data_IF_003469430936
#
_entry.id   IF_003469430936
#
_cell.length_a   1.000
_cell.length_b   1.000
_cell.length_c   1.000
_cell.angle_alpha   90.00
_cell.angle_beta   90.00
_cell.angle_gamma   90.00
#
_symmetry.space_group_name_H-M   'P 1'
#
loop_
_entity.id
_entity.type
_entity.pdbx_description
1 polymer ?
#
# COMPACT_ATOMS: atom_id res chain seq x y z
N UNK A 1 179.86 -109.73 103.80
CA UNK A 1 179.80 -109.68 105.16
C UNK A 1 178.52 -108.95 105.56
N UNK A 2 177.77 -109.28 106.55
CA UNK A 2 177.93 -110.59 107.65
C UNK A 2 176.59 -111.34 107.77
N UNK A 3 177.07 -112.56 108.28
CA UNK A 3 175.47 -113.38 108.85
C UNK A 3 175.05 -112.66 110.10
N UNK A 4 173.74 -113.27 110.89
CA UNK A 4 173.36 -113.57 112.18
C UNK A 4 172.64 -114.96 112.18
N UNK A 5 172.94 -116.01 112.84
CA UNK A 5 172.14 -116.85 113.32
C UNK A 5 171.65 -116.97 114.71
N UNK A 6 170.22 -117.61 114.88
CA UNK A 6 170.25 -118.26 115.72
C UNK A 6 168.34 -118.20 115.67
N UNK A 7 167.92 -119.42 115.79
CA UNK A 7 168.43 -120.67 116.38
C UNK A 7 167.32 -121.43 117.55
N UNK A 8 165.78 -121.75 116.90
CA UNK A 8 165.09 -122.76 117.39
C UNK A 8 164.25 -123.79 116.93
N UNK A 9 165.25 -124.89 116.43
CA UNK A 9 164.23 -125.86 115.30
C UNK A 9 162.95 -126.70 116.17
N UNK A 10 161.93 -125.89 115.39
CA UNK A 10 160.78 -126.98 116.05
C UNK A 10 161.20 -127.99 114.81
N UNK A 11 160.79 -129.34 114.87
CA UNK A 11 160.77 -130.17 113.83
C UNK A 11 160.10 -130.67 113.03
N UNK A 12 160.13 -130.26 111.69
CA UNK A 12 159.76 -130.26 110.66
C UNK A 12 159.41 -131.76 110.35
N UNK A 13 157.63 -132.02 110.34
CA UNK A 13 157.97 -133.27 110.59
C UNK A 13 157.08 -133.35 108.94
N UNK A 14 157.61 -133.68 108.05
CA UNK A 14 157.69 -133.85 106.51
C UNK A 14 156.25 -135.15 106.57
N UNK A 15 154.71 -134.87 106.37
CA UNK A 15 154.08 -135.73 106.52
C UNK A 15 154.38 -136.49 105.58
N UNK A 16 154.77 -138.17 106.07
CA UNK A 16 154.96 -139.61 105.34
C UNK A 16 153.87 -139.73 104.45
N UNK A 17 153.32 -139.73 103.30
CA UNK A 17 151.61 -140.24 102.56
C UNK A 17 151.58 -141.68 102.74
N UNK A 18 152.63 -142.36 103.26
CA UNK A 18 152.07 -143.79 103.49
C UNK A 18 151.39 -144.40 104.81
N UNK A 19 151.17 -144.05 105.61
CA UNK A 19 151.07 -143.92 107.11
C UNK A 19 149.44 -143.68 107.73
N UNK A 20 149.06 -142.57 106.58
CA UNK A 20 147.61 -142.47 107.61
C UNK A 20 146.56 -141.70 106.87
N UNK A 21 147.03 -142.06 104.84
CA UNK A 21 146.34 -141.41 104.28
C UNK A 21 145.23 -140.32 103.46
N UNK A 22 145.76 -139.26 104.21
CA UNK A 22 145.36 -137.99 103.83
C UNK A 22 146.86 -137.46 103.48
N UNK A 23 146.25 -136.45 101.93
CA UNK A 23 147.19 -135.72 101.74
C UNK A 23 147.40 -133.74 102.77
N UNK A 24 148.37 -133.63 102.35
CA UNK A 24 149.09 -132.49 103.26
C UNK A 24 148.01 -131.24 103.12
N UNK A 25 147.34 -131.36 102.10
CA UNK A 25 146.43 -130.02 101.44
C UNK A 25 145.62 -130.08 102.51
N UNK A 26 144.48 -130.77 102.83
CA UNK A 26 143.44 -131.60 103.90
C UNK A 26 143.84 -131.12 105.20
N UNK A 27 144.69 -131.56 105.86
CA UNK A 27 145.52 -131.13 107.41
C UNK A 27 145.71 -129.46 107.31
N UNK A 28 146.08 -129.02 105.88
CA UNK A 28 146.27 -127.64 105.85
C UNK A 28 144.94 -126.47 106.20
N UNK A 29 144.10 -127.40 104.96
CA UNK A 29 142.90 -127.12 105.10
C UNK A 29 141.56 -126.61 106.81
N UNK A 30 141.85 -127.92 107.13
CA UNK A 30 141.67 -128.20 108.36
C UNK A 30 141.75 -127.11 110.00
N UNK A 31 143.11 -127.41 109.65
CA UNK A 31 144.38 -126.21 110.58
C UNK A 31 143.60 -124.61 109.95
N UNK A 32 143.59 -124.42 108.50
CA UNK A 32 142.58 -123.29 108.67
C UNK A 32 141.15 -122.98 109.51
N UNK A 33 140.25 -123.78 108.63
CA UNK A 33 139.12 -124.23 109.46
C UNK A 33 138.50 -124.01 110.88
N UNK A 34 139.85 -124.69 111.77
CA UNK A 34 140.08 -125.05 112.89
C UNK A 34 140.42 -123.16 113.45
N UNK A 35 141.21 -122.46 112.87
CA UNK A 35 141.27 -120.94 113.37
C UNK A 35 140.01 -120.51 113.11
N UNK A 36 139.56 -120.39 111.89
CA UNK A 36 138.34 -119.59 111.12
C UNK A 36 137.31 -119.70 112.59
N UNK A 37 137.07 -120.78 113.36
CA UNK A 37 136.10 -121.48 114.71
C UNK A 37 136.47 -121.04 116.15
N UNK A 38 137.82 -120.53 115.83
CA UNK A 38 137.81 -120.05 117.27
C UNK A 38 137.54 -119.10 118.11
N UNK A 39 137.17 -118.01 117.39
CA UNK A 39 136.60 -116.73 118.66
C UNK A 39 137.45 -116.18 118.63
N UNK A 40 137.80 -114.75 118.52
CA UNK A 40 139.20 -113.65 118.52
C UNK A 40 139.73 -113.34 117.82
N UNK A 41 140.23 -112.14 118.54
CA UNK A 41 141.20 -111.27 117.30
C UNK A 41 141.98 -112.15 116.10
N UNK A 42 142.34 -113.40 116.37
CA UNK A 42 142.82 -114.10 114.96
C UNK A 42 141.90 -114.18 113.93
N UNK A 43 140.37 -114.59 114.19
CA UNK A 43 139.31 -114.85 113.27
C UNK A 43 139.06 -113.63 112.87
N UNK A 44 139.09 -112.49 113.39
CA UNK A 44 138.58 -111.36 112.75
C UNK A 44 140.15 -110.65 111.78
N UNK A 45 141.15 -111.06 112.13
CA UNK A 45 142.36 -110.56 111.12
C UNK A 45 142.17 -111.68 109.60
N UNK A 46 141.72 -113.19 109.96
CA UNK A 46 141.30 -113.84 108.79
C UNK A 46 140.32 -113.00 107.55
N UNK A 47 139.31 -112.67 108.66
CA UNK A 47 138.06 -112.22 108.00
C UNK A 47 138.37 -111.05 107.06
N UNK A 48 139.54 -109.89 107.92
CA UNK A 48 140.16 -108.86 107.75
C UNK A 48 140.71 -108.88 106.30
N UNK A 49 141.80 -110.23 106.58
CA UNK A 49 142.78 -110.85 105.14
C UNK A 49 141.51 -110.72 103.93
N UNK A 50 140.35 -111.51 104.17
CA UNK A 50 139.23 -111.86 102.95
C UNK A 50 138.65 -110.72 102.28
N UNK A 51 138.65 -109.71 103.41
CA UNK A 51 137.95 -108.70 102.79
C UNK A 51 139.06 -107.74 102.07
N UNK A 52 140.34 -107.82 102.40
CA UNK A 52 141.42 -107.28 101.76
C UNK A 52 141.89 -107.62 100.58
N UNK A 53 141.49 -109.11 100.30
CA UNK A 53 141.80 -109.80 98.88
C UNK A 53 140.59 -109.38 98.18
N UNK A 54 139.34 -109.53 98.23
CA UNK A 54 137.93 -108.91 98.23
C UNK A 54 138.28 -107.31 97.20
N UNK A 55 139.20 -106.47 98.15
CA UNK A 55 138.86 -105.18 97.70
C UNK A 55 140.29 -105.08 96.95
N UNK A 56 141.62 -105.83 97.04
CA UNK A 56 142.55 -106.37 96.10
C UNK A 56 141.77 -106.78 95.22
N UNK A 57 140.85 -107.34 94.91
CA UNK A 57 140.31 -107.86 93.23
C UNK A 57 139.28 -106.87 92.91
N UNK A 58 138.81 -105.79 93.69
CA UNK A 58 137.70 -104.60 92.75
C UNK A 58 138.76 -103.83 92.79
N UNK A 59 140.37 -103.54 93.54
CA UNK A 59 141.04 -102.07 93.25
C UNK A 59 141.85 -102.91 91.58
N UNK A 60 141.92 -103.89 91.82
CA UNK A 60 142.75 -104.53 90.54
C UNK A 60 141.88 -104.43 89.52
N UNK A 61 140.36 -104.74 89.53
CA UNK A 61 139.72 -104.58 88.38
C UNK A 61 139.42 -103.19 88.39
N UNK A 62 139.36 -102.40 88.87
CA UNK A 62 139.12 -100.55 88.95
C UNK A 62 140.51 -100.39 88.24
N UNK A 63 141.80 -100.79 88.90
CA UNK A 63 142.82 -100.42 88.15
C UNK A 63 143.04 -101.18 86.75
N UNK A 64 142.70 -102.08 86.74
CA UNK A 64 142.45 -102.61 85.16
C UNK A 64 141.60 -102.17 84.11
N UNK A 65 140.42 -101.25 84.75
CA UNK A 65 139.42 -100.93 83.74
C UNK A 65 140.03 -99.12 83.25
N UNK A 66 140.92 -98.57 84.72
CA UNK A 66 141.16 -97.25 84.30
C UNK A 66 142.46 -97.37 83.67
N UNK A 67 143.27 -98.52 83.90
CA UNK A 67 144.85 -98.81 82.69
C UNK A 67 143.42 -99.00 81.18
N UNK A 68 142.83 -99.49 81.28
CA UNK A 68 141.82 -100.50 79.78
C UNK A 68 141.66 -98.65 79.34
N UNK A 69 141.29 -98.09 80.45
CA UNK A 69 140.72 -96.25 79.98
C UNK A 69 141.38 -95.56 79.96
N UNK A 70 142.58 -95.45 80.37
CA UNK A 70 143.60 -94.19 80.40
C UNK A 70 145.18 -94.54 79.36
N UNK A 71 144.75 -95.62 78.56
CA UNK A 71 145.34 -96.27 77.75
C UNK A 71 144.70 -95.02 76.42
N UNK A 72 145.64 -95.03 75.59
CA UNK A 72 145.46 -94.01 74.15
C UNK A 72 144.32 -94.48 73.70
N UNK A 73 144.00 -96.00 73.33
CA UNK A 73 142.89 -96.45 72.68
C UNK A 73 141.65 -96.23 73.51
N UNK A 74 141.67 -96.91 75.22
CA UNK A 74 140.38 -96.11 75.71
C UNK A 74 140.07 -94.65 75.78
N UNK A 75 140.74 -93.69 75.97
CA UNK A 75 140.74 -92.75 75.81
C UNK A 75 139.68 -92.00 74.31
N UNK A 76 140.33 -92.58 73.24
CA UNK A 76 139.98 -92.37 72.13
C UNK A 76 138.46 -93.21 71.56
N UNK A 77 138.28 -94.23 72.77
CA UNK A 77 137.04 -94.82 72.54
C UNK A 77 135.97 -94.00 72.95
N UNK A 78 136.62 -93.59 74.20
CA UNK A 78 135.15 -92.41 75.03
C UNK A 78 135.32 -90.90 74.16
N UNK A 79 136.65 -90.68 73.48
CA UNK A 79 136.17 -89.40 72.39
C UNK A 79 134.96 -90.16 71.12
N UNK A 80 135.34 -91.04 70.80
CA UNK A 80 134.82 -91.66 69.58
C UNK A 80 133.49 -91.90 69.90
N UNK A 81 132.95 -92.07 71.27
CA UNK A 81 131.73 -92.71 71.96
C UNK A 81 131.19 -91.65 72.25
N UNK A 82 131.52 -90.31 72.35
CA UNK A 82 130.80 -88.73 72.68
C UNK A 82 131.01 -87.90 71.49
N UNK A 83 131.39 -88.52 70.74
CA UNK A 83 131.55 -87.83 69.38
C UNK A 83 129.77 -88.63 69.05
N UNK A 84 130.05 -89.66 69.14
CA UNK A 84 128.94 -90.32 68.23
C UNK A 84 127.91 -90.35 69.21
N UNK A 85 128.15 -89.97 70.03
CA UNK A 85 126.60 -89.32 71.07
C UNK A 85 125.92 -88.09 71.01
N UNK A 86 126.95 -87.06 70.47
CA UNK A 86 127.37 -85.39 70.18
C UNK A 86 126.17 -85.74 68.75
N UNK A 87 126.86 -86.28 67.90
CA UNK A 87 126.59 -86.63 66.42
C UNK A 87 124.38 -87.15 66.35
N UNK A 88 124.13 -87.91 67.55
CA UNK A 88 123.25 -88.42 67.02
C UNK A 88 122.23 -87.07 68.59
N UNK A 89 122.54 -86.98 68.75
CA UNK A 89 121.93 -85.53 69.35
C UNK A 89 121.96 -84.62 68.41
N UNK A 90 122.66 -84.15 68.00
CA UNK A 90 122.82 -83.36 66.78
C UNK A 90 121.82 -83.89 65.74
N UNK A 91 121.74 -85.04 65.04
CA UNK A 91 121.11 -85.63 63.86
C UNK A 91 119.37 -85.81 64.59
N UNK A 92 119.06 -85.89 65.68
CA UNK A 92 117.71 -85.93 66.21
C UNK A 92 117.23 -84.47 66.12
N UNK A 93 118.25 -83.37 67.14
CA UNK A 93 117.64 -82.18 67.09
C UNK A 93 117.66 -81.25 65.85
N UNK A 94 118.46 -81.44 64.20
CA UNK A 94 118.04 -81.57 63.57
C UNK A 94 116.82 -82.12 62.42
N UNK A 95 116.33 -83.52 62.89
CA UNK A 95 114.93 -83.92 62.33
C UNK A 95 113.82 -83.21 63.35
N UNK A 96 114.22 -83.20 64.37
CA UNK A 96 112.95 -82.23 65.18
C UNK A 96 113.03 -80.77 64.37
N UNK A 97 114.10 -80.40 64.39
CA UNK A 97 114.10 -78.78 63.31
C UNK A 97 113.33 -78.87 62.17
N UNK A 98 113.57 -80.06 61.69
CA UNK A 98 113.10 -80.46 59.64
C UNK A 98 111.61 -80.26 59.41
N UNK A 99 111.36 -81.36 61.08
CA UNK A 99 109.82 -81.68 61.24
C UNK A 99 108.74 -80.30 61.70
N UNK A 100 109.40 -79.45 62.75
CA UNK A 100 108.85 -78.63 62.36
C UNK A 100 108.82 -77.37 61.51
N UNK A 101 110.01 -77.68 60.77
CA UNK A 101 109.61 -76.59 59.14
C UNK A 101 108.39 -77.22 58.17
N UNK A 102 108.95 -78.39 58.01
CA UNK A 102 107.37 -79.12 57.57
C UNK A 102 105.83 -78.99 58.15
N UNK A 103 105.71 -79.11 59.37
CA UNK A 103 104.74 -78.48 59.93
C UNK A 103 104.28 -77.32 59.76
N UNK A 104 105.54 -76.22 59.82
CA UNK A 104 105.05 -74.99 59.63
C UNK A 104 104.83 -74.62 58.67
N UNK A 105 105.63 -75.37 57.05
CA UNK A 105 104.86 -74.95 55.53
C UNK A 105 103.79 -75.63 55.58
N UNK A 106 103.62 -76.68 55.64
CA UNK A 106 101.82 -77.65 55.45
C UNK A 106 100.97 -76.46 56.27
N UNK A 107 101.04 -76.01 57.59
CA UNK A 107 100.15 -75.15 58.05
C UNK A 107 100.09 -74.06 57.46
N UNK A 108 101.32 -72.83 56.70
CA UNK A 108 101.12 -71.64 56.00
C UNK A 108 100.39 -72.46 54.36
N UNK A 109 100.54 -73.53 54.31
CA UNK A 109 100.05 -73.77 53.04
C UNK A 109 98.46 -73.97 52.90
N UNK A 110 97.59 -74.60 54.35
CA UNK A 110 96.96 -75.00 54.66
C UNK A 110 96.03 -73.19 54.93
N UNK A 111 96.49 -72.18 55.31
CA UNK A 111 96.11 -71.20 55.96
C UNK A 111 95.81 -70.57 54.15
N UNK A 112 96.67 -70.61 53.33
CA UNK A 112 96.58 -69.90 52.18
C UNK A 112 95.29 -70.65 51.27
N UNK A 113 95.57 -71.84 51.66
CA UNK A 113 94.16 -72.34 50.62
C UNK A 113 92.87 -72.40 51.51
N UNK A 114 92.96 -72.37 52.65
CA UNK A 114 91.80 -71.50 53.42
C UNK A 114 91.10 -70.29 52.78
N UNK A 115 92.33 -69.74 53.04
CA UNK A 115 91.64 -67.71 52.65
C UNK A 115 91.62 -67.52 51.29
N UNK A 116 91.64 -68.61 50.05
CA UNK A 116 91.74 -68.71 48.94
C UNK A 116 90.20 -69.29 48.85
N UNK A 117 89.83 -70.20 49.71
CA UNK A 117 88.62 -70.69 49.08
C UNK A 117 87.83 -69.96 49.88
N UNK A 118 87.73 -69.40 51.03
CA UNK A 118 86.99 -68.41 51.81
C UNK A 118 87.14 -66.88 51.07
N UNK A 119 88.03 -66.51 50.40
CA UNK A 119 87.93 -65.33 49.37
C UNK A 119 87.03 -66.00 47.71
N UNK A 120 86.99 -66.79 47.21
CA UNK A 120 85.95 -67.43 45.68
C UNK A 120 84.86 -67.64 46.52
N UNK A 121 84.77 -68.00 47.87
CA UNK A 121 82.88 -68.34 48.44
C UNK A 121 82.75 -66.58 49.04
N UNK A 122 83.54 -65.43 48.79
CA UNK A 122 82.79 -64.55 49.37
C UNK A 122 82.49 -63.73 47.93
N UNK A 123 83.32 -64.20 47.09
CA UNK A 123 83.32 -63.47 46.15
C UNK A 123 81.95 -64.16 44.84
N UNK A 124 81.50 -65.75 45.21
CA UNK A 124 80.57 -66.23 44.39
C UNK A 124 79.17 -65.37 45.57
N UNK A 125 79.41 -65.40 46.69
CA UNK A 125 78.15 -64.80 47.56
C UNK A 125 77.90 -63.83 46.86
N UNK A 126 79.15 -62.71 46.53
CA UNK A 126 78.72 -61.18 46.17
C UNK A 126 78.42 -61.19 44.86
N UNK A 127 78.81 -61.96 43.63
CA UNK A 127 78.61 -62.32 42.55
C UNK A 127 76.60 -62.94 42.49
N UNK A 128 76.62 -63.57 43.30
CA UNK A 128 74.74 -64.37 43.57
C UNK A 128 74.40 -62.95 43.98
N UNK A 129 74.41 -61.86 45.01
CA UNK A 129 73.69 -61.07 45.50
C UNK A 129 73.71 -60.10 44.22
N UNK A 130 74.63 -59.93 43.66
CA UNK A 130 74.43 -58.59 42.78
C UNK A 130 73.60 -58.85 41.45
N UNK A 131 73.34 -60.50 40.82
CA UNK A 131 72.65 -61.25 40.13
C UNK A 131 71.09 -60.79 40.37
N UNK A 132 70.99 -61.41 41.97
CA UNK A 132 69.66 -61.48 42.48
C UNK A 132 69.00 -60.16 42.68
N UNK A 133 69.92 -58.79 42.99
CA UNK A 133 69.83 -57.42 42.76
C UNK A 133 69.82 -56.53 41.49
N UNK A 134 70.30 -57.32 40.14
CA UNK A 134 69.82 -56.92 39.16
C UNK A 134 68.58 -57.68 38.38
N UNK A 135 68.20 -58.56 39.04
CA UNK A 135 66.96 -59.67 38.66
C UNK A 135 65.41 -59.00 39.27
N UNK A 136 65.68 -58.62 40.65
CA UNK A 136 64.89 -57.93 41.68
C UNK A 136 64.96 -56.34 40.63
N UNK A 137 65.92 -55.37 40.58
CA UNK A 137 65.12 -54.37 39.79
C UNK A 137 64.95 -54.27 38.54
N UNK A 138 65.20 -55.34 37.51
CA UNK A 138 64.27 -55.55 36.17
C UNK A 138 62.75 -56.02 36.21
N UNK A 139 63.08 -56.77 37.36
CA UNK A 139 61.05 -57.38 37.61
C UNK A 139 60.49 -55.76 38.47
N UNK A 140 61.08 -55.24 39.11
CA UNK A 140 60.79 -53.80 39.40
C UNK A 140 60.23 -52.68 38.35
N UNK A 141 61.11 -52.50 37.59
CA UNK A 141 61.09 -51.63 35.95
C UNK A 141 60.09 -52.14 35.36
N UNK A 142 60.08 -53.59 35.02
CA UNK A 142 59.03 -54.42 34.51
C UNK A 142 57.55 -54.29 35.08
N UNK A 143 57.57 -54.32 36.40
CA UNK A 143 56.43 -53.80 36.87
C UNK A 143 55.65 -52.17 37.29
N UNK A 144 56.38 -51.54 36.61
CA UNK A 144 56.34 -50.37 36.84
C UNK A 144 55.64 -49.74 35.55
N UNK A 145 56.59 -50.50 34.41
CA UNK A 145 55.88 -50.30 33.22
C UNK A 145 54.57 -51.11 32.68
N UNK A 146 54.73 -52.34 33.28
CA UNK A 146 53.15 -52.43 32.81
C UNK A 146 52.15 -52.00 34.52
N UNK A 147 52.93 -51.14 35.07
CA UNK A 147 50.83 -50.38 36.09
C UNK A 147 51.56 -49.25 35.18
N UNK A 148 52.08 -48.39 34.24
CA UNK A 148 52.30 -47.55 33.42
C UNK A 148 51.11 -47.58 32.35
N UNK A 149 51.74 -48.58 31.32
CA UNK A 149 51.07 -49.34 30.47
C UNK A 149 49.10 -49.30 30.82
N UNK A 150 48.68 -50.12 31.68
CA UNK A 150 47.67 -50.29 32.68
C UNK A 150 46.61 -48.98 32.86
N UNK A 151 47.41 -47.98 33.60
CA UNK A 151 46.66 -46.89 33.68
C UNK A 151 47.02 -45.91 32.57
N UNK A 152 47.79 -46.34 31.88
CA UNK A 152 47.79 -45.45 30.01
C UNK A 152 46.18 -46.17 29.57
N UNK A 153 46.07 -47.48 29.52
CA UNK A 153 44.95 -48.12 28.39
C UNK A 153 43.51 -47.68 29.35
N UNK A 154 43.67 -48.00 31.54
CA UNK A 154 42.51 -47.39 31.97
C UNK A 154 42.21 -45.68 31.43
N UNK A 155 42.85 -44.90 31.60
CA UNK A 155 42.15 -43.35 30.89
C UNK A 155 42.05 -43.55 29.39
N UNK A 156 42.59 -44.20 28.52
CA UNK A 156 42.10 -44.57 27.19
C UNK A 156 40.56 -45.02 26.77
N UNK A 157 40.51 -46.04 27.79
CA UNK A 157 38.87 -46.80 28.14
C UNK A 157 38.10 -45.78 28.48
N UNK A 158 38.45 -45.15 29.73
CA UNK A 158 37.31 -43.46 30.40
C UNK A 158 37.23 -42.68 29.32
N UNK A 159 38.42 -42.00 28.41
CA UNK A 159 37.99 -40.98 26.78
C UNK A 159 37.19 -41.67 26.14
N UNK A 160 37.66 -42.85 25.72
CA UNK A 160 36.45 -43.71 25.18
C UNK A 160 35.05 -43.55 25.14
N UNK A 161 34.74 -44.02 26.82
CA UNK A 161 33.75 -43.52 27.34
C UNK A 161 32.75 -42.59 27.17
N UNK A 162 33.86 -41.81 27.57
CA UNK A 162 33.24 -40.02 27.56
C UNK A 162 32.85 -39.80 26.39
N UNK A 163 33.34 -40.08 25.66
CA UNK A 163 33.43 -39.66 23.71
C UNK A 163 31.99 -40.69 23.29
N UNK A 164 31.85 -41.92 24.16
CA UNK A 164 30.86 -42.40 23.33
C UNK A 164 29.50 -41.97 24.22
N UNK A 165 29.45 -41.52 25.63
CA UNK A 165 28.40 -41.18 26.29
C UNK A 165 27.88 -39.58 25.60
N UNK A 166 28.83 -38.84 25.62
CA UNK A 166 28.90 -37.55 24.38
C UNK A 166 28.19 -37.62 23.18
N UNK A 167 28.45 -39.00 22.41
CA UNK A 167 27.82 -39.02 21.01
C UNK A 167 25.99 -39.70 21.29
N UNK A 168 26.35 -40.61 22.12
CA UNK A 168 24.95 -41.27 22.91
C UNK A 168 23.63 -39.98 22.88
N UNK A 169 24.32 -39.08 24.04
CA UNK A 169 23.27 -37.84 24.24
C UNK A 169 23.08 -36.72 23.18
N UNK A 170 24.21 -36.53 22.01
CA UNK A 170 23.58 -35.72 21.07
C UNK A 170 22.77 -36.50 20.39
N UNK A 171 23.05 -37.57 20.21
CA UNK A 171 21.91 -38.91 19.05
C UNK A 171 20.71 -39.16 19.99
N UNK A 172 20.28 -38.44 20.98
CA UNK A 172 18.89 -38.13 21.75
C UNK A 172 18.48 -37.06 21.62
N UNK A 173 19.44 -35.53 21.45
CA UNK A 173 18.58 -34.41 21.34
C UNK A 173 18.54 -34.60 20.04
N UNK A 174 19.17 -35.03 19.02
CA UNK A 174 18.91 -35.27 17.39
C UNK A 174 17.70 -35.91 17.15
N UNK A 175 17.60 -37.07 17.80
CA UNK A 175 16.37 -37.30 18.11
C UNK A 175 14.85 -36.81 18.16
N UNK A 176 14.99 -36.36 19.36
CA UNK A 176 14.09 -35.44 19.92
C UNK A 176 13.62 -34.30 18.94
N UNK A 177 14.58 -33.40 18.73
CA UNK A 177 14.73 -32.17 17.78
C UNK A 177 13.36 -32.84 16.02
N UNK A 178 14.19 -34.21 15.78
CA UNK A 178 13.89 -34.47 14.86
C UNK A 178 12.66 -34.87 14.74
N UNK A 179 11.73 -35.54 15.83
CA UNK A 179 10.48 -35.36 16.62
C UNK A 179 9.99 -34.33 16.48
N UNK A 180 9.93 -33.11 17.44
CA UNK A 180 9.66 -31.88 17.38
C UNK A 180 9.74 -31.54 15.70
N UNK A 181 10.63 -31.93 15.15
CA UNK A 181 10.33 -31.17 13.96
C UNK A 181 8.79 -31.59 12.95
N UNK A 182 8.89 -32.90 13.05
CA UNK A 182 7.95 -34.01 12.54
C UNK A 182 6.51 -33.31 13.29
N UNK A 183 6.41 -33.41 14.27
CA UNK A 183 5.24 -33.30 14.91
C UNK A 183 4.66 -31.75 14.50
N UNK A 184 5.49 -30.61 14.43
CA UNK A 184 4.86 -29.30 13.78
C UNK A 184 4.95 -29.36 12.51
N UNK A 185 6.01 -30.02 11.59
CA UNK A 185 4.90 -30.14 10.29
C UNK A 185 3.40 -31.40 10.17
N UNK A 186 3.68 -32.22 11.05
CA UNK A 186 2.31 -32.65 11.40
C UNK A 186 1.01 -31.50 11.40
N UNK A 187 1.71 -30.61 12.71
CA UNK A 187 0.06 -29.65 13.29
C UNK A 187 -0.01 -28.45 11.70
N UNK A 188 1.25 -28.25 11.04
CA UNK A 188 1.11 -27.26 9.99
C UNK A 188 0.72 -28.02 8.91
N UNK A 189 0.61 -29.50 8.49
CA UNK A 189 -0.49 -29.97 7.41
C UNK A 189 -1.50 -30.08 7.23
N UNK A 190 -2.01 -29.94 9.02
CA UNK A 190 -3.71 -29.89 9.59
C UNK A 190 -4.29 -28.80 9.27
N UNK A 191 -3.65 -27.92 9.77
CA UNK A 191 -3.88 -26.46 9.79
C UNK A 191 -4.50 -26.11 8.49
N UNK A 192 -3.09 -26.42 7.73
CA UNK A 192 -3.17 -26.65 5.82
C UNK A 192 -4.42 -27.06 5.68
N UNK A 193 -4.74 -28.22 6.19
CA UNK A 193 -5.97 -29.32 5.58
C UNK A 193 -7.22 -28.30 5.68
N UNK A 194 -7.59 -27.76 7.03
CA UNK A 194 -8.53 -26.91 7.71
C UNK A 194 -8.41 -25.75 6.83
N UNK A 195 -7.51 -25.01 7.14
CA UNK A 195 -7.86 -23.42 5.82
C UNK A 195 -7.91 -24.27 4.46
N UNK A 196 -8.22 -25.04 3.83
CA UNK A 196 -8.17 -25.42 2.58
C UNK A 196 -9.99 -25.72 2.31
N UNK A 197 -10.26 -26.51 3.36
CA UNK A 197 -11.92 -27.05 3.63
C UNK A 197 -12.44 -25.38 4.14
N UNK A 198 -11.94 -24.68 4.65
CA UNK A 198 -12.41 -23.36 4.90
C UNK A 198 -12.48 -22.66 3.82
N UNK A 199 -11.53 -22.15 2.85
CA UNK A 199 -11.56 -21.76 1.74
C UNK A 199 -12.67 -22.99 0.47
N UNK A 200 -12.86 -24.04 0.59
CA UNK A 200 -14.06 -24.48 -0.12
C UNK A 200 -15.41 -24.11 0.37
N UNK A 201 -15.51 -24.32 1.81
CA UNK A 201 -16.73 -23.90 2.05
C UNK A 201 -16.89 -22.45 1.80
N UNK A 202 -16.21 -21.58 1.98
CA UNK A 202 -16.38 -20.08 1.30
C UNK A 202 -16.68 -20.18 -0.16
N UNK A 203 -15.70 -20.85 -0.94
CA UNK A 203 -16.41 -20.98 -2.66
C UNK A 203 -17.24 -21.40 -2.60
N UNK A 204 -17.72 -22.39 -2.02
CA UNK A 204 -18.81 -22.45 -2.45
C UNK A 204 -20.70 -22.30 -1.64
N UNK A 205 -19.98 -20.83 -0.54
CA UNK A 205 -21.49 -20.10 -0.50
C UNK A 205 -21.28 -19.23 -1.45
N UNK A 206 -20.25 -18.55 -1.94
CA UNK A 206 -19.88 -17.52 -2.94
C UNK A 206 -21.01 -18.16 -3.82
N UNK A 207 -20.73 -19.56 -5.16
CA UNK A 207 -21.49 -19.98 -5.70
C UNK A 207 -22.81 -20.20 -5.86
N UNK A 208 -23.05 -20.30 -4.19
CA UNK A 208 -24.93 -20.14 -3.91
C UNK A 208 -25.31 -18.89 -4.05
N UNK A 209 -24.55 -17.92 -3.36
CA UNK A 209 -24.45 -16.16 -3.75
C UNK A 209 -24.58 -16.11 -5.09
N UNK A 210 -24.02 -16.46 -5.93
CA UNK A 210 -24.10 -15.83 -6.60
C UNK A 210 -25.27 -16.55 -7.96
N UNK A 211 -25.96 -17.63 -8.00
CA UNK A 211 -26.78 -18.47 -8.05
C UNK A 211 -28.06 -17.92 -8.14
N UNK A 212 -27.97 -17.81 -6.71
CA UNK A 212 -29.32 -16.68 -5.86
C UNK A 212 -29.33 -15.54 -6.98
N UNK A 213 -28.23 -14.67 -6.90
CA UNK A 213 -28.31 -13.13 -7.33
C UNK A 213 -28.78 -13.37 -8.95
N UNK A 214 -28.37 -14.41 -9.75
CA UNK A 214 -28.43 -14.82 -10.69
C UNK A 214 -30.03 -14.66 -11.31
N UNK A 215 -31.14 -16.11 -10.29
CA UNK A 215 -31.99 -15.98 -10.44
C UNK A 215 -33.00 -15.31 -9.64
N UNK A 216 -32.55 -14.16 -9.21
CA UNK A 216 -33.06 -12.93 -8.56
C UNK A 216 -33.11 -11.85 -9.78
N UNK A 217 -31.75 -12.10 -10.62
CA UNK A 217 -31.92 -11.26 -11.58
C UNK A 217 -33.02 -11.70 -12.55
N UNK A 218 -32.80 -12.62 -12.94
CA UNK A 218 -33.48 -13.20 -13.95
C UNK A 218 -34.90 -12.80 -13.65
N UNK A 219 -35.60 -13.55 -12.31
CA UNK A 219 -36.97 -13.17 -11.92
C UNK A 219 -37.28 -11.17 -12.19
N UNK A 220 -35.90 -10.77 -11.65
CA UNK A 220 -36.78 -9.09 -12.03
C UNK A 220 -36.36 -8.61 -13.29
N UNK A 221 -36.11 -9.38 -14.25
CA UNK A 221 -35.81 -9.12 -15.76
C UNK A 221 -37.06 -9.65 -16.33
N UNK A 222 -37.82 -10.58 -16.21
CA UNK A 222 -39.16 -11.45 -16.35
C UNK A 222 -40.00 -10.53 -15.75
N UNK A 223 -40.18 -9.65 -14.86
CA UNK A 223 -41.07 -9.00 -13.80
C UNK A 223 -40.85 -7.36 -14.74
N UNK A 224 -39.62 -7.11 -15.03
CA UNK A 224 -39.87 -5.63 -15.90
C UNK A 224 -40.53 -6.08 -17.06
N UNK A 225 -40.17 -7.11 -18.05
CA UNK A 225 -40.75 -7.04 -19.10
C UNK A 225 -42.29 -7.51 -19.01
N UNK A 226 -42.60 -8.23 -17.81
CA UNK A 226 -44.25 -8.23 -17.52
C UNK A 226 -45.02 -6.47 -17.89
N UNK A 227 -44.00 -5.81 -16.48
CA UNK A 227 -44.64 -4.07 -16.52
C UNK A 227 -44.03 -3.62 -17.57
N UNK A 228 -43.36 -3.82 -18.68
CA UNK A 228 -43.34 -3.41 -20.44
C UNK A 228 -44.89 -3.55 -21.15
N UNK A 229 -44.96 -4.98 -21.32
CA UNK A 229 -45.84 -5.13 -21.71
C UNK A 229 -47.34 -4.82 -21.12
N UNK A 230 -47.21 -4.62 -19.73
CA UNK A 230 -48.53 -4.16 -19.18
C UNK A 230 -48.41 -2.33 -19.25
N UNK A 231 -47.98 -1.85 -19.53
CA UNK A 231 -47.23 -0.70 -20.31
C UNK A 231 -47.82 -0.41 -21.51
N UNK A 232 -47.40 -1.48 -22.31
CA UNK A 232 -48.05 -1.57 -23.76
C UNK A 232 -48.95 -1.49 -24.02
N UNK A 233 -49.85 -2.30 -22.90
CA UNK A 233 -51.81 -2.49 -22.52
C UNK A 233 -52.06 -1.26 -22.60
N UNK A 234 -51.77 -0.71 -21.45
CA UNK A 234 -52.40 0.36 -20.64
C UNK A 234 -52.47 1.68 -21.73
N UNK A 235 -51.26 1.45 -22.52
CA UNK A 235 -51.28 2.54 -23.76
C UNK A 235 -52.08 2.56 -24.75
N UNK A 236 -52.05 1.45 -25.38
CA UNK A 236 -53.42 1.13 -26.34
C UNK A 236 -54.59 0.90 -25.99
N UNK A 237 -55.05 0.41 -24.48
CA UNK A 237 -56.40 1.17 -24.37
C UNK A 237 -56.68 2.44 -24.26
N UNK A 238 -55.88 3.22 -23.50
CA UNK A 238 -55.54 4.76 -23.93
C UNK A 238 -56.06 5.54 -24.90
N UNK A 239 -55.20 4.98 -25.70
CA UNK A 239 -55.24 5.52 -27.05
C UNK A 239 -56.54 4.79 -27.73
N UNK A 240 -56.99 3.92 -27.64
CA UNK A 240 -58.44 3.44 -27.64
C UNK A 240 -59.52 4.25 -27.29
N UNK A 241 -59.38 4.23 -25.81
CA UNK A 241 -60.40 5.23 -25.24
C UNK A 241 -60.28 6.98 -25.75
N UNK A 242 -58.84 7.25 -26.46
CA UNK A 242 -58.85 8.58 -26.66
C UNK A 242 -59.66 8.32 -28.64
N UNK A 243 -59.56 7.41 -29.00
CA UNK A 243 -60.50 7.46 -30.28
C UNK A 243 -61.77 7.18 -30.13
N UNK A 244 -61.92 6.63 -29.06
CA UNK A 244 -63.39 6.50 -28.49
C UNK A 244 -63.99 8.01 -28.62
N UNK A 245 -63.29 8.85 -27.38
CA UNK A 245 -63.72 9.77 -27.45
C UNK A 245 -63.72 10.86 -28.62
N UNK A 246 -63.14 11.26 -29.41
CA UNK A 246 -62.63 11.90 -30.80
C UNK A 246 -64.03 11.63 -31.31
N UNK A 247 -64.23 10.11 -31.80
CA UNK A 247 -65.30 9.51 -32.52
C UNK A 247 -66.82 9.52 -31.81
N UNK A 248 -66.69 10.38 -30.53
CA UNK A 248 -67.73 10.86 -29.99
C UNK A 248 -67.66 12.30 -30.02
N UNK A 249 -67.08 13.17 -30.26
CA UNK A 249 -66.75 14.83 -30.66
C UNK A 249 -67.06 14.87 -31.68
N UNK A 250 -66.63 14.03 -32.24
CA UNK A 250 -67.39 13.90 -34.34
C UNK A 250 -68.44 13.96 -34.41
N UNK A 251 -68.94 13.01 -33.41
CA UNK A 251 -70.69 12.42 -33.84
C UNK A 251 -71.15 13.48 -32.71
N UNK A 252 -71.13 14.08 -32.26
CA UNK A 252 -71.58 15.54 -31.67
C UNK A 252 -71.59 16.68 -32.25
N UNK A 253 -70.61 16.82 -32.85
CA UNK A 253 -70.74 17.67 -34.06
C UNK A 253 -71.11 17.78 -35.28
N UNK A 254 -71.17 16.43 -35.72
CA UNK A 254 -72.01 15.61 -36.45
C UNK A 254 -73.51 16.13 -36.46
N UNK A 255 -73.72 16.29 -35.09
CA UNK A 255 -74.95 16.17 -34.86
C UNK A 255 -75.80 17.47 -34.51
N UNK A 256 -74.59 18.20 -34.23
CA UNK A 256 -75.13 19.69 -33.75
C UNK A 256 -75.13 20.24 -35.22
N UNK A 257 -74.10 19.86 -36.57
CA UNK A 257 -73.98 20.60 -37.79
C UNK A 257 -75.75 20.06 -37.77
N UNK A 258 -75.80 18.50 -38.33
CA UNK A 258 -77.64 18.49 -38.62
C UNK A 258 -78.91 18.68 -37.93
N UNK A 259 -78.46 19.56 -36.54
CA UNK A 259 -79.44 20.08 -35.91
C UNK A 259 -79.66 21.57 -36.19
N UNK A 260 -78.36 21.68 -36.57
CA UNK A 260 -78.14 23.78 -37.57
C UNK A 260 -78.63 23.64 -38.99
N UNK A 261 -78.51 22.45 -39.63
CA UNK A 261 -78.95 22.08 -40.77
C UNK A 261 -80.29 22.00 -40.78
N UNK A 262 -81.04 21.16 -40.25
CA UNK A 262 -82.43 20.86 -39.54
C UNK A 262 -83.39 22.55 -39.62
N UNK A 263 -82.66 23.02 -38.56
CA UNK A 263 -83.30 24.12 -38.08
C UNK A 263 -82.53 25.42 -39.02
N UNK A 264 -82.06 25.78 -40.00
CA UNK A 264 -82.32 26.23 -41.10
C UNK A 264 -83.17 25.86 -42.16
N UNK A 265 -83.06 24.47 -42.60
CA UNK A 265 -84.44 24.21 -43.47
C UNK A 265 -85.55 24.35 -42.63
N UNK A 266 -86.04 24.28 -41.90
CA UNK A 266 -87.17 24.50 -40.72
C UNK A 266 -86.79 26.04 -41.16
N UNK A 267 -86.05 26.74 -40.84
CA UNK A 267 -86.43 28.03 -41.16
C UNK A 267 -86.68 28.59 -42.70
N UNK A 268 -86.06 28.40 -43.39
CA UNK A 268 -86.45 28.30 -45.09
C UNK A 268 -87.78 27.46 -45.23
N UNK A 269 -88.22 26.48 -44.79
CA UNK A 269 -89.87 25.84 -45.13
C UNK A 269 -90.63 27.45 -44.27
N UNK A 270 -90.12 27.98 -43.00
CA UNK A 270 -91.20 29.02 -42.39
C UNK A 270 -91.18 30.06 -43.21
N UNK A 271 -90.17 30.44 -43.82
CA UNK A 271 -90.13 31.63 -44.68
C UNK A 271 -90.52 31.57 -45.82
N UNK A 272 -90.57 30.19 -46.36
CA UNK A 272 -91.38 29.64 -47.87
C UNK A 272 -92.93 29.64 -47.47
N UNK A 273 -93.51 29.67 -46.33
CA UNK A 273 -94.42 29.38 -46.06
C UNK A 273 -95.31 30.70 -45.59
N UNK A 274 -94.35 31.83 -45.61
CA UNK A 274 -94.64 33.27 -44.65
C UNK A 274 -94.84 33.71 -46.25
N UNK A 275 -93.71 33.16 -46.74
CA UNK A 275 -94.01 34.12 -48.36
C UNK A 275 -95.37 33.56 -48.93
N UNK A 276 -95.67 31.98 -49.32
CA UNK A 276 -96.93 31.71 -49.63
C UNK A 276 -98.19 32.39 -48.72
N UNK A 277 -97.96 32.54 -47.57
CA UNK A 277 -99.29 33.18 -46.34
C UNK A 277 -99.22 34.52 -47.27
N UNK A 278 -98.00 35.50 -47.17
CA UNK A 278 -98.01 36.95 -47.64
C UNK A 278 -98.63 37.50 -49.48
N UNK A 279 -98.23 35.80 -50.04
CA UNK A 279 -98.91 36.33 -51.60
C UNK A 279 -100.25 36.36 -51.93
N UNK A 280 -100.93 34.79 -50.80
CA UNK A 280 -102.07 34.35 -50.41
C UNK A 280 -102.90 36.10 -49.87
N UNK A 281 -102.45 36.67 -48.90
CA UNK A 281 -103.25 38.01 -48.61
C UNK A 281 -103.22 38.98 -49.12
N UNK A 282 -101.75 39.05 -50.21
CA UNK A 282 -101.59 40.36 -51.45
C UNK A 282 -102.87 39.63 -52.70
N UNK A 283 -103.03 38.48 -52.89
CA UNK A 283 -104.12 38.66 -53.51
C UNK A 283 -105.24 39.09 -53.14
N UNK A 284 -105.35 38.51 -51.89
CA UNK A 284 -106.94 39.33 -51.38
C UNK A 284 -107.13 40.38 -51.35
N UNK A 285 -106.13 41.31 -50.83
CA UNK A 285 -105.68 42.80 -51.72
C UNK A 285 -105.93 43.01 -52.51
N UNK A 286 -105.58 42.70 -53.72
CA UNK A 286 -106.02 43.26 -54.76
C UNK A 286 -107.08 42.27 -55.05
N UNK A 287 -108.00 41.14 -55.33
CA UNK A 287 -109.20 41.06 -55.24
C UNK A 287 -110.42 42.25 -54.51
N UNK A 288 -110.02 42.47 -53.32
CA UNK A 288 -110.69 43.47 -52.64
C UNK A 288 -110.29 45.09 -53.19
N UNK A 289 -109.47 45.30 -53.67
CA UNK A 289 -108.99 46.32 -54.49
C UNK A 289 -109.65 46.40 -56.02
N UNK A 290 -109.85 45.25 -56.63
CA UNK A 290 -110.68 45.27 -57.92
C UNK A 290 -111.86 45.40 -57.49
N UNK A 291 -112.58 45.07 -56.19
CA UNK A 291 -114.02 44.95 -56.45
C UNK A 291 -114.52 46.39 -56.13
N UNK A 292 -113.61 47.30 -55.22
CA UNK A 292 -113.51 48.30 -54.78
C UNK A 292 -113.72 49.48 -55.93
N UNK A 293 -113.12 49.12 -56.98
CA UNK A 293 -112.73 49.50 -58.33
C UNK A 293 -113.82 49.45 -59.13
N UNK A 294 -113.96 48.19 -59.46
CA UNK A 294 -115.54 47.70 -59.87
C UNK A 294 -116.92 48.05 -59.19
N UNK A 295 -116.84 48.72 -57.96
CA UNK A 295 -118.22 49.54 -57.54
C UNK A 295 -118.06 50.49 -57.66
N UNK A 296 -116.42 51.58 -57.67
CA UNK A 296 -116.46 53.19 -58.08
C UNK A 296 -116.71 53.39 -59.55
N UNK A 297 -116.54 52.30 -60.05
CA UNK A 297 -116.77 52.17 -62.15
C UNK A 297 -118.14 52.44 -61.95
N UNK A 298 -118.94 51.54 -61.69
CA UNK A 298 -120.59 51.78 -61.46
C UNK A 298 -121.00 53.02 -60.75
N UNK A 299 -120.44 52.90 -59.98
CA UNK A 299 -121.12 54.83 -59.22
C UNK A 299 -120.70 55.89 -60.24
N UNK A 300 -119.28 55.92 -60.81
CA UNK A 300 -119.64 56.96 -62.16
C UNK A 300 -120.20 56.49 -62.90
N UNK A 301 -120.73 55.45 -64.02
CA UNK A 301 -121.37 55.00 -65.12
C UNK A 301 -122.37 55.95 -64.59
N UNK A 302 -123.27 55.36 -63.13
CA UNK A 302 -124.82 56.21 -62.56
C UNK A 302 -124.90 57.50 -62.99
N UNK A 303 -123.05 58.26 -62.71
CA UNK A 303 -123.35 59.43 -62.52
C UNK A 303 -123.02 60.16 -63.62
N UNK A 304 -122.74 59.20 -64.68
CA UNK A 304 -122.24 59.58 -66.07
C UNK A 304 -123.33 59.62 -66.92
N UNK A 305 -124.41 58.89 -66.50
CA UNK A 305 -125.88 58.64 -67.19
C UNK A 305 -126.91 59.97 -66.91
N UNK A 306 -126.61 60.28 -65.48
CA UNK A 306 -127.65 61.43 -65.17
C UNK A 306 -126.54 63.10 -65.84
N UNK A 307 -125.52 62.73 -65.68
CA UNK A 307 -125.16 64.19 -66.86
C UNK A 307 -125.03 63.71 -68.57
N UNK A 308 -125.15 63.01 -68.85
CA UNK A 308 -125.65 62.78 -70.38
C UNK A 308 -127.43 63.00 -70.86
N UNK A 309 -127.82 62.73 -69.84
CA UNK A 309 -129.73 63.52 -70.42
C UNK A 309 -129.45 64.76 -70.05
N UNK A 310 -128.90 65.65 -68.63
CA UNK A 310 -128.18 66.72 -69.10
C UNK A 310 -128.09 67.53 -69.77
N UNK A 311 -127.09 66.82 -70.78
CA UNK A 311 -126.24 67.17 -71.74
C UNK A 311 -127.07 67.47 -73.03
N UNK A 312 -127.66 66.57 -73.00
CA UNK A 312 -128.27 65.97 -74.77
C UNK A 312 -129.86 66.97 -74.30
N UNK A 313 -130.37 66.97 -73.43
CA UNK A 313 -130.89 68.71 -73.35
C UNK A 313 -130.52 70.30 -73.51
N UNK A 314 -129.13 70.65 -72.94
CA UNK A 314 -128.45 71.39 -73.51
C UNK A 314 -127.94 71.53 -75.30
N UNK A 315 -127.70 70.60 -75.43
CA UNK A 315 -127.59 70.65 -76.68
C UNK A 315 -128.68 71.25 -77.92
N UNK A 316 -129.93 70.37 -77.28
CA UNK A 316 -131.19 71.03 -77.75
C UNK A 316 -131.48 71.98 -77.68
N UNK A 317 -131.18 72.84 -76.47
CA UNK A 317 -131.89 74.47 -76.36
C UNK A 317 -130.29 75.20 -77.31
N UNK A 318 -129.22 74.60 -77.28
CA UNK A 318 -127.82 75.31 -78.19
C UNK A 318 -128.38 75.19 -80.07
N UNK A 319 -129.01 74.30 -80.22
CA UNK A 319 -129.30 74.13 -81.66
C UNK A 319 -130.59 74.90 -82.05
N UNK A 320 -131.27 74.77 -81.18
CA UNK A 320 -132.49 76.09 -81.38
C UNK A 320 -131.87 77.80 -81.40
N UNK A 321 -130.89 77.87 -80.10
CA UNK A 321 -130.09 79.53 -80.83
C UNK A 321 -129.73 79.40 -81.76
N UNK A 322 -128.67 78.20 -82.09
CA UNK A 322 -127.97 78.67 -83.59
C UNK A 322 -129.03 78.75 -84.51
N UNK A 323 -130.31 78.70 -84.48
CA UNK A 323 -131.08 78.52 -85.33
C UNK A 323 -131.91 80.60 -85.63
N UNK A 324 -131.92 80.49 -84.57
CA UNK A 324 -132.44 82.06 -84.18
C UNK A 324 -131.26 83.11 -84.36
N UNK A 325 -129.86 82.75 -83.96
CA UNK A 325 -128.80 83.75 -84.70
C UNK A 325 -128.80 84.00 -86.00
N UNK A 326 -129.48 83.09 -86.60
CA UNK A 326 -128.64 82.33 -88.28
C UNK A 326 -129.96 83.38 -88.79
N UNK A 327 -131.32 83.70 -88.35
CA UNK A 327 -132.05 84.82 -89.39
C UNK A 327 -132.24 86.04 -88.64
N UNK A 328 -130.89 86.42 -86.96
CA UNK A 328 -130.57 87.85 -86.94
C UNK A 328 -129.43 88.10 -87.97
N UNK A 329 -128.13 86.77 -88.16
CA UNK A 329 -127.54 87.37 -89.27
C UNK A 329 -127.81 87.63 -90.19
N UNK A 330 -129.24 87.49 -90.72
CA UNK A 330 -129.58 87.71 -92.20
C UNK A 330 -130.56 89.58 -91.82
N UNK A 331 -130.93 89.53 -90.88
CA UNK A 331 -131.65 91.12 -90.23
C UNK A 331 -130.62 92.09 -90.00
N UNK A 332 -129.24 91.22 -89.49
CA UNK A 332 -127.65 92.63 -89.27
C UNK A 332 -127.26 93.00 -90.47
N UNK A 333 -127.28 92.35 -91.71
CA UNK A 333 -127.24 92.20 -92.59
C UNK A 333 -127.72 93.44 -93.66
N UNK A 334 -128.94 93.36 -93.23
CA UNK A 334 -129.64 94.44 -93.84
C UNK A 334 -129.68 95.87 -92.85
N UNK A 335 -129.32 95.80 -91.64
CA UNK A 335 -128.83 96.67 -90.82
C UNK A 335 -127.55 97.55 -91.41
N UNK A 336 -126.67 96.90 -91.75
CA UNK A 336 -125.25 96.93 -91.96
C UNK A 336 -125.20 97.57 -93.82
N UNK A 337 -126.51 97.29 -94.50
CA UNK A 337 -126.54 97.93 -95.71
C UNK A 337 -126.63 99.74 -95.10
N UNK A 338 -127.69 99.60 -94.23
CA UNK A 338 -127.96 101.29 -93.98
C UNK A 338 -126.95 102.04 -93.25
N UNK A 339 -126.54 101.16 -92.23
CA UNK A 339 -124.84 101.97 -91.71
C UNK A 339 -124.30 102.10 -92.15
N UNK A 340 -123.85 101.43 -93.32
CA UNK A 340 -122.47 101.91 -94.32
C UNK A 340 -123.04 102.85 -95.01
N UNK A 341 -123.85 103.47 -95.82
CA UNK A 341 -124.37 104.52 -96.11
C UNK A 341 -124.21 105.66 -95.48
N UNK A 342 -124.39 105.70 -94.35
CA UNK A 342 -124.18 107.19 -93.56
C UNK A 342 -122.78 107.01 -92.74
N UNK A 343 -122.07 105.68 -92.98
CA UNK A 343 -120.42 106.00 -92.59
C UNK A 343 -119.50 106.51 -93.44
N UNK A 344 -119.90 106.47 -95.09
CA UNK A 344 -119.22 106.90 -96.18
C UNK A 344 -119.64 108.29 -96.23
N UNK A 345 -120.70 108.52 -95.95
CA UNK A 345 -120.65 110.10 -95.71
C UNK A 345 -119.87 110.85 -94.81
N UNK A 346 -119.76 110.00 -93.67
CA UNK A 346 -119.03 110.63 -92.76
C UNK A 346 -117.54 110.81 -92.74
N UNK A 347 -117.04 109.66 -93.54
CA UNK A 347 -115.40 109.69 -93.93
C UNK A 347 -115.06 110.57 -94.91
N UNK A 348 -115.72 110.99 -96.04
CA UNK A 348 -115.76 111.79 -96.76
C UNK A 348 -115.07 113.14 -96.28
N UNK A 349 -116.14 113.71 -95.12
CA UNK A 349 -115.88 114.63 -94.13
C UNK A 349 -114.67 114.78 -93.27
N UNK A 350 -114.07 113.52 -92.93
CA UNK A 350 -112.97 113.38 -92.28
C UNK A 350 -111.36 113.34 -93.12
N UNK A 351 -111.48 112.45 -93.75
CA UNK A 351 -110.44 113.07 -94.54
C UNK A 351 -110.26 114.64 -95.30
N UNK A 352 -111.08 115.02 -95.35
CA UNK A 352 -110.85 116.36 -95.53
C UNK A 352 -110.08 116.93 -94.84
N UNK A 353 -110.40 116.35 -92.94
CA UNK A 353 -109.50 117.12 -92.10
C UNK A 353 -108.28 116.73 -91.46
N UNK A 354 -107.89 115.08 -91.99
CA UNK A 354 -106.41 114.70 -91.22
C UNK A 354 -105.95 114.55 -92.24
N UNK A 355 -105.93 114.86 -93.25
CA UNK A 355 -104.75 114.99 -94.25
C UNK A 355 -104.41 116.27 -94.34
N UNK A 356 -104.54 117.28 -93.39
CA UNK A 356 -103.92 118.78 -92.94
C UNK A 356 -103.44 118.47 -91.76
N UNK A 357 -103.20 117.38 -90.89
CA UNK A 357 -102.93 117.30 -89.44
C UNK A 357 -101.90 116.33 -89.58
N UNK A 358 -101.81 115.04 -90.08
CA UNK A 358 -100.33 114.27 -90.37
C UNK A 358 -99.11 114.79 -91.28
N UNK A 359 -99.51 116.02 -91.94
CA UNK A 359 -98.04 116.79 -92.38
C UNK A 359 -97.58 117.19 -90.93
N UNK A 360 -98.33 117.28 -89.68
CA UNK A 360 -97.72 117.86 -88.40
C UNK A 360 -97.20 117.23 -87.78
N UNK A 361 -97.58 116.21 -87.76
CA UNK A 361 -97.28 115.09 -86.18
C UNK A 361 -96.09 114.37 -86.38
N UNK A 362 -95.54 114.24 -87.66
CA UNK A 362 -93.94 113.47 -88.32
C UNK A 362 -93.02 114.31 -88.00
N UNK A 363 -93.11 115.59 -87.91
CA UNK A 363 -92.54 116.91 -87.51
C UNK A 363 -92.89 117.17 -86.11
N UNK A 364 -93.25 116.31 -85.50
CA UNK A 364 -93.22 116.10 -83.81
C UNK A 364 -92.82 115.42 -82.75
N UNK A 365 -91.97 114.82 -83.45
CA UNK A 365 -91.57 112.93 -82.69
C UNK A 365 -90.45 112.64 -83.21
N UNK A 366 -89.42 113.09 -84.45
CA UNK A 366 -88.16 113.40 -84.24
C UNK A 366 -87.68 114.26 -83.01
N UNK A 367 -88.49 114.68 -82.66
CA UNK A 367 -88.25 115.46 -80.95
C UNK A 367 -88.27 114.90 -79.92
N UNK A 368 -88.47 113.74 -79.61
CA UNK A 368 -88.79 113.13 -78.10
C UNK A 368 -87.98 111.71 -78.03
N UNK A 369 -87.97 111.12 -79.09
CA UNK A 369 -86.58 109.54 -78.86
C UNK A 369 -85.00 110.28 -78.21
N UNK A 370 -85.35 112.04 -78.71
CA UNK A 370 -84.27 113.33 -78.07
C UNK A 370 -84.23 113.15 -76.43
N UNK A 371 -85.24 112.85 -76.25
CA UNK A 371 -86.14 113.69 -74.56
C UNK A 371 -85.39 112.55 -73.41
N UNK A 372 -85.87 111.28 -73.81
CA UNK A 372 -85.49 110.38 -72.42
C UNK A 372 -84.54 109.02 -72.31
N UNK A 373 -84.28 108.44 -73.35
CA UNK A 373 -82.81 108.22 -73.33
C UNK A 373 -81.58 109.09 -72.97
N UNK A 374 -81.93 110.18 -72.04
CA UNK A 374 -81.47 111.86 -71.55
C UNK A 374 -81.88 111.30 -69.90
N UNK A 375 -83.07 110.29 -69.70
CA UNK A 375 -83.55 109.68 -68.23
C UNK A 375 -82.73 109.32 -67.46
N UNK A 376 -81.53 108.23 -68.60
CA UNK A 376 -80.91 107.42 -67.90
C UNK A 376 -79.01 107.79 -68.55
N UNK A 377 -79.71 108.92 -69.22
CA UNK A 377 -78.29 109.51 -68.93
C UNK A 377 -78.14 110.13 -67.98
N UNK A 378 -79.03 110.46 -67.12
CA UNK A 378 -79.39 110.69 -66.14
C UNK A 378 -79.26 109.78 -64.69
N UNK A 379 -78.89 108.04 -64.97
CA UNK A 379 -78.38 107.44 -63.54
C UNK A 379 -77.36 107.19 -63.91
N UNK A 380 -76.82 107.06 -65.21
CA UNK A 380 -75.17 107.01 -65.68
C UNK A 380 -74.92 108.34 -65.22
N UNK A 381 -75.21 109.57 -65.23
CA UNK A 381 -74.92 110.54 -64.38
C UNK A 381 -74.74 110.68 -63.41
N UNK A 382 -75.88 109.86 -62.40
CA UNK A 382 -75.45 109.70 -61.11
C UNK A 382 -74.42 109.27 -60.80
N UNK A 383 -73.78 108.03 -61.77
CA UNK A 383 -72.67 106.84 -61.58
C UNK A 383 -71.48 108.14 -61.70
N UNK A 384 -71.36 108.77 -63.13
CA UNK A 384 -70.25 109.82 -63.38
C UNK A 384 -70.32 110.61 -62.36
N UNK A 385 -71.68 111.39 -61.98
CA UNK A 385 -71.23 112.43 -61.08
C UNK A 385 -70.60 111.79 -59.39
N UNK A 386 -71.22 110.76 -59.06
CA UNK A 386 -70.43 109.89 -58.07
C UNK A 386 -68.58 110.04 -58.33
N UNK A 387 -68.00 109.73 -59.51
CA UNK A 387 -66.93 109.87 -60.24
C UNK A 387 -66.48 110.91 -60.24
N UNK A 388 -66.59 111.94 -60.59
CA UNK A 388 -66.94 113.43 -61.26
C UNK A 388 -66.63 114.20 -59.23
N UNK A 389 -67.50 114.09 -58.65
CA UNK A 389 -67.07 114.54 -57.51
C UNK A 389 -66.21 114.19 -56.74
N UNK A 390 -65.93 112.32 -57.01
CA UNK A 390 -65.03 111.75 -55.86
C UNK A 390 -63.32 112.44 -56.63
N UNK A 391 -63.47 112.81 -57.80
CA UNK A 391 -62.43 113.40 -58.96
C UNK A 391 -62.19 114.75 -58.42
N UNK A 392 -63.17 115.64 -58.34
CA UNK A 392 -62.77 117.13 -57.74
C UNK A 392 -62.85 117.11 -56.62
N UNK A 393 -63.36 116.12 -55.58
CA UNK A 393 -62.70 116.20 -54.64
C UNK A 393 -61.21 116.26 -54.02
N UNK A 394 -60.73 114.78 -55.13
CA UNK A 394 -58.95 114.70 -55.04
C UNK A 394 -58.75 116.13 -55.77
N UNK A 395 -59.10 117.13 -56.88
CA UNK A 395 -58.60 118.05 -57.75
C UNK A 395 -58.63 119.16 -56.28
N UNK A 396 -59.63 119.66 -55.27
CA UNK A 396 -59.89 120.48 -54.74
C UNK A 396 -58.72 120.31 -53.95
N UNK A 397 -58.70 119.03 -53.58
CA UNK A 397 -57.84 118.85 -52.07
C UNK A 397 -56.55 119.04 -52.88
N UNK A 398 -56.03 118.67 -53.69
CA UNK A 398 -54.86 119.55 -54.34
C UNK A 398 -54.35 120.73 -54.49
N UNK A 399 -56.07 121.19 -54.91
CA UNK A 399 -55.83 122.69 -54.56
C UNK A 399 -56.04 123.72 -53.38
N UNK A 400 -56.44 123.00 -52.53
CA UNK A 400 -56.59 123.49 -50.96
C UNK A 400 -55.17 123.16 -50.39
N UNK A 401 -54.62 122.01 -51.16
CA UNK A 401 -52.49 121.77 -50.60
C UNK A 401 -52.03 122.77 -51.19
N UNK A 402 -52.31 123.17 -51.88
CA UNK A 402 -51.28 124.38 -53.28
C UNK A 402 -52.13 125.97 -52.55
N UNK A 403 -53.01 126.14 -52.24
CA UNK A 403 -53.28 127.41 -51.51
C UNK A 403 -53.64 127.48 -50.35
N UNK A 404 -53.48 126.53 -49.37
CA UNK A 404 -52.33 126.83 -47.74
C UNK A 404 -51.41 126.53 -48.32
N UNK A 405 -50.86 125.84 -49.02
CA UNK A 405 -49.32 126.76 -49.35
C UNK A 405 -48.87 127.83 -49.62
N UNK A 406 -50.00 127.78 -51.06
CA UNK A 406 -49.78 129.70 -51.33
C UNK A 406 -49.46 130.55 -50.29
N UNK A 407 -50.52 130.62 -49.27
CA UNK A 407 -50.86 131.70 -48.68
C UNK A 407 -50.66 131.79 -46.98
N UNK A 408 -50.41 130.05 -46.26
CA UNK A 408 -49.12 130.22 -45.34
C UNK A 408 -47.69 130.21 -45.42
N UNK A 409 -47.28 130.74 -46.77
CA UNK A 409 -46.09 131.69 -47.21
C UNK A 409 -46.73 133.00 -47.51
N UNK A 410 -47.46 133.30 -47.96
CA UNK A 410 -47.82 135.05 -47.95
C UNK A 410 -48.34 135.37 -46.46
N UNK A 411 -48.89 135.03 -45.41
CA UNK A 411 -49.34 135.40 -44.29
C UNK A 411 -48.33 134.90 -43.04
N UNK A 412 -47.03 134.31 -43.70
CA UNK A 412 -46.25 133.96 -42.43
C UNK A 412 -45.55 135.49 -43.04
N UNK A 413 -45.45 135.81 -44.38
CA UNK A 413 -44.85 137.30 -44.44
C UNK A 413 -45.49 138.18 -43.23
N UNK A 414 -46.52 137.96 -42.65
CA UNK A 414 -47.02 138.86 -41.99
C UNK A 414 -46.59 139.11 -40.41
N UNK A 415 -45.34 138.13 -39.77
CA UNK A 415 -45.15 138.17 -38.95
C UNK A 415 -43.79 137.26 -38.41
N UNK A 416 -42.84 137.20 -39.15
CA UNK A 416 -41.33 137.25 -39.15
C UNK A 416 -40.74 138.31 -38.32
N UNK A 417 -41.88 139.23 -38.39
CA UNK A 417 -41.13 140.68 -37.60
C UNK A 417 -42.48 141.26 -37.14
N UNK A 418 -42.66 141.19 -36.36
CA UNK A 418 -42.08 141.88 -35.18
C UNK A 418 -42.24 140.98 -33.64
N UNK A 419 -41.76 140.76 -32.58
CA UNK A 419 -40.47 141.03 -32.28
C UNK A 419 -40.16 140.17 -31.69
N UNK A 420 -38.69 139.18 -31.78
CA UNK A 420 -37.99 138.88 -31.00
C UNK A 420 -38.32 137.82 -29.45
N UNK A 421 -37.90 136.85 -29.86
CA UNK A 421 -37.70 135.35 -28.57
C UNK A 421 -38.98 134.44 -28.68
N UNK A 422 -38.95 133.53 -28.58
CA UNK A 422 -37.92 132.51 -29.04
C UNK A 422 -38.45 130.68 -29.87
N UNK A 423 -37.69 131.17 -30.35
CA UNK A 423 -36.60 129.41 -30.82
C UNK A 423 -37.38 128.04 -30.57
N UNK A 424 -37.62 127.42 -31.97
CA UNK A 424 -36.44 126.26 -32.54
C UNK A 424 -37.77 124.52 -32.79
N UNK A 425 -37.69 123.79 -34.07
CA UNK A 425 -37.66 122.87 -34.23
C UNK A 425 -38.34 121.57 -34.48
N UNK A 426 -38.97 120.69 -34.56
CA UNK A 426 -38.46 120.12 -36.12
C UNK A 426 -39.12 118.67 -36.11
N UNK A 427 -38.95 117.96 -37.63
CA UNK A 427 -40.10 117.07 -37.72
C UNK A 427 -39.36 115.50 -37.83
N UNK A 428 -40.14 114.46 -38.47
CA UNK A 428 -40.27 113.30 -39.15
C UNK A 428 -41.07 112.47 -38.91
N UNK A 429 -41.48 111.88 -40.59
CA UNK A 429 -41.55 111.15 -41.57
C UNK A 429 -41.32 109.51 -41.40
N UNK A 430 -42.05 108.48 -42.35
CA UNK A 430 -43.02 107.53 -42.61
C UNK A 430 -42.01 106.43 -43.04
N UNK A 431 -41.68 105.09 -43.10
CA UNK A 431 -41.97 104.33 -43.66
C UNK A 431 -42.93 102.95 -43.19
N UNK A 432 -43.64 102.19 -43.99
CA UNK A 432 -43.69 100.37 -44.19
C UNK A 432 -42.61 99.38 -43.57
N UNK A 433 -42.96 98.26 -43.62
CA UNK A 433 -43.66 96.83 -43.79
C UNK A 433 -43.26 95.97 -43.24
N UNK A 434 -42.70 94.76 -43.51
CA UNK A 434 -43.40 93.64 -44.64
C UNK A 434 -44.27 92.25 -44.20
N UNK A 435 -44.46 91.76 -44.87
CA UNK A 435 -44.23 90.00 -45.01
C UNK A 435 -44.44 89.19 -43.81
N UNK A 436 -44.83 88.31 -44.22
CA UNK A 436 -44.58 86.89 -45.28
C UNK A 436 -45.25 85.50 -44.61
N UNK A 437 -45.80 84.37 -44.75
CA UNK A 437 -45.26 83.01 -45.10
C UNK A 437 -46.77 82.48 -45.47
#
# INVERSE_FOLDING_TARGET
MPQRLSGAGRRRRYCDPVSTGRTCQEEAKRARAARRAGGGIGADVVAAEEIAEKLQVYVDRIADGLAAELTPTGVQTAISRAEAAAAARVAAAAAEVEEVRRTAAEQVAQAFADRDRSVSAAHAERDTALADSQAARASAEAADQAASAARAAAADADQRAQTAETAASRAEDNAQTAQDARDAALADARNAMTARDAALAERDRAFVERDGALSEASTAQTLAEQAAEDRATARAEAARAAAVAEAAQAAQTAAEERASAAEKSWRAETATAARAVAERDAARTQASQAQQQAEADRALAATAMERADTEVEARRQAEDTLRGLRSELTATTTDRDRLTADLDRLRAQIDDERAAATTRLETAQEAATRATAAAESHQAQQIAAQAELTELRRQLQDARDRAVRAETERDAARAQTEQATASRRTPKKTPQPPADS
#
